data_IF_042834697228
#
_entry.id   IF_042834697228
#
_cell.length_a   1.000
_cell.length_b   1.000
_cell.length_c   1.000
_cell.angle_alpha   90.00
_cell.angle_beta   90.00
_cell.angle_gamma   90.00
#
_symmetry.space_group_name_H-M   'P 1'
#
loop_
_entity.id
_entity.type
_entity.pdbx_description
1 polymer ?
#
# COMPACT_ATOMS: atom_id res chain seq x y z
N UNK A 1 6.80 -14.55 -8.13
CA UNK A 1 6.80 -14.49 -6.92
C UNK A 1 7.50 -16.33 -6.36
N UNK A 2 8.15 -16.61 -5.82
CA UNK A 2 8.40 -17.88 -5.58
C UNK A 2 7.06 -18.55 -4.26
N UNK A 3 7.45 -19.23 -3.61
CA UNK A 3 6.45 -20.44 -2.92
C UNK A 3 6.97 -19.81 -1.33
N UNK A 4 7.94 -19.83 -1.23
CA UNK A 4 7.84 -18.63 0.26
C UNK A 4 7.70 -17.59 0.10
N UNK A 5 7.72 -16.40 -0.67
CA UNK A 5 7.30 -15.09 -0.86
C UNK A 5 5.67 -15.21 -0.96
N UNK A 6 4.91 -16.15 -1.59
CA UNK A 6 3.68 -16.35 -1.44
C UNK A 6 2.89 -16.20 0.08
N UNK A 7 4.08 -17.16 0.66
CA UNK A 7 3.38 -17.66 1.90
C UNK A 7 3.68 -16.54 2.80
N UNK A 8 4.52 -15.87 2.69
CA UNK A 8 5.02 -14.71 3.77
C UNK A 8 4.06 -13.71 2.96
N UNK A 9 3.82 -13.49 2.16
CA UNK A 9 2.70 -12.69 1.59
C UNK A 9 1.21 -12.71 2.52
N UNK A 10 0.80 -14.35 2.11
CA UNK A 10 -0.21 -14.24 2.25
C UNK A 10 -0.57 -14.23 4.00
N UNK A 11 0.69 -14.52 4.87
CA UNK A 11 0.77 -14.76 6.03
C UNK A 11 0.67 -13.09 7.15
N UNK A 12 1.36 -12.70 6.33
CA UNK A 12 1.25 -10.90 6.27
C UNK A 12 -0.30 -10.47 6.38
N UNK A 13 -1.06 -10.57 5.17
CA UNK A 13 -1.93 -9.90 5.02
C UNK A 13 -2.85 -10.26 6.22
N UNK A 14 -2.95 -12.02 6.27
CA UNK A 14 -3.99 -12.53 6.95
C UNK A 14 -3.94 -11.63 9.12
N UNK A 15 -2.35 -11.76 9.38
CA UNK A 15 -2.16 -11.27 10.55
C UNK A 15 -2.56 -9.90 10.52
N UNK A 16 -2.18 -8.90 9.57
CA UNK A 16 -2.72 -7.84 10.04
C UNK A 16 -4.07 -7.10 9.73
N UNK A 17 -4.53 -7.84 8.73
CA UNK A 17 -6.40 -7.32 8.64
C UNK A 17 -7.06 -8.29 9.49
N UNK A 18 -7.99 -7.49 10.24
CA UNK A 18 -9.14 -8.08 10.79
C UNK A 18 -10.45 -8.45 10.18
N UNK A 19 -11.59 -8.95 10.78
CA UNK A 19 -12.79 -9.80 9.77
C UNK A 19 -13.33 -8.36 8.65
N UNK A 20 -13.54 -7.13 9.44
CA UNK A 20 -14.16 -6.19 8.52
C UNK A 20 -12.71 -5.72 7.28
N UNK A 21 -11.76 -6.55 7.27
CA UNK A 21 -11.03 -6.11 6.02
C UNK A 21 -10.10 -4.39 6.64
N UNK A 22 -10.46 -4.07 7.76
CA UNK A 22 -9.37 -3.28 7.96
C UNK A 22 -8.15 -3.45 8.66
N UNK A 23 -7.46 -2.84 8.64
CA UNK A 23 -6.13 -2.76 9.32
C UNK A 23 -5.41 -2.84 10.69
N UNK A 24 -5.11 -3.65 11.53
CA UNK A 24 -4.84 -3.78 13.10
C UNK A 24 -4.18 -2.61 13.18
N UNK A 25 -3.39 -2.63 12.29
CA UNK A 25 -1.83 -1.76 12.48
C UNK A 25 -0.65 -1.38 10.96
N UNK A 26 -0.19 -0.18 11.36
CA UNK A 26 0.87 -0.34 10.44
C UNK A 26 2.20 -0.84 10.57
N UNK A 27 2.53 -1.86 9.96
CA UNK A 27 3.94 -2.75 10.64
C UNK A 27 4.82 -1.80 10.83
N UNK A 28 5.65 -1.84 11.42
CA UNK A 28 7.17 -1.58 11.69
C UNK A 28 7.90 -2.12 10.94
N UNK A 29 8.01 -3.02 10.60
CA UNK A 29 9.02 -3.82 9.88
C UNK A 29 8.23 -3.38 7.85
N UNK A 30 9.54 -2.97 7.34
CA UNK A 30 9.64 -2.35 5.82
C UNK A 30 8.92 -3.45 5.15
N UNK A 31 9.34 -4.60 5.25
CA UNK A 31 9.02 -5.51 4.72
C UNK A 31 7.23 -5.86 4.31
N UNK A 32 6.59 -6.12 5.95
CA UNK A 32 5.55 -6.49 5.47
C UNK A 32 4.95 -5.13 5.00
N UNK A 33 5.27 -3.83 5.81
CA UNK A 33 4.50 -2.63 5.14
C UNK A 33 4.43 -2.30 4.05
N UNK A 34 5.52 -3.04 3.67
CA UNK A 34 5.39 -2.87 1.55
C UNK A 34 4.17 -3.43 1.32
N UNK A 35 4.19 -5.02 1.53
CA UNK A 35 2.95 -6.05 1.44
C UNK A 35 1.79 -5.56 1.27
N UNK A 36 1.10 -4.97 2.65
CA UNK A 36 -0.22 -4.18 3.12
C UNK A 36 0.28 -3.11 2.32
N UNK A 37 1.16 -2.27 1.52
CA UNK A 37 0.91 -1.45 0.64
C UNK A 37 0.48 -1.23 -0.69
N UNK A 38 1.33 -2.86 -1.17
CA UNK A 38 1.05 -3.03 -2.48
C UNK A 38 -0.29 -3.79 -2.32
N UNK A 39 -0.59 -4.40 -1.23
CA UNK A 39 -2.14 -4.78 -1.40
C UNK A 39 -3.70 -3.97 -1.26
N UNK A 40 -3.25 -2.62 -0.75
CA UNK A 40 -3.68 -1.43 -1.10
C UNK A 40 -4.08 -0.66 -2.29
N UNK A 41 -3.08 -0.33 -2.97
CA UNK A 41 -3.04 -0.11 -3.94
C UNK A 41 -3.19 -0.19 -5.07
N UNK A 42 -3.13 -2.16 -4.86
CA UNK A 42 -3.99 -2.66 -6.21
C UNK A 42 -5.40 -3.00 -6.51
N UNK A 43 -5.86 -2.15 -5.32
CA UNK A 43 -7.65 -1.96 -5.40
C UNK A 43 -7.92 -0.72 -5.83
N UNK A 44 -6.99 0.14 -6.05
CA UNK A 44 -6.92 1.54 -7.11
C UNK A 44 -6.70 1.49 -8.47
N UNK A 45 -7.38 2.25 -9.58
CA UNK A 45 -7.58 2.06 -10.72
C UNK A 45 -6.44 3.16 -11.20
N UNK A 46 -5.32 2.17 -11.84
CA UNK A 46 -3.84 2.79 -12.33
C UNK A 46 -4.05 3.68 -13.68
N UNK A 47 -5.17 3.62 -14.30
CA UNK A 47 -5.72 4.86 -15.19
C UNK A 47 -6.07 6.02 -14.96
N UNK A 48 -5.70 6.61 -13.55
CA UNK A 48 -6.77 7.46 -13.35
C UNK A 48 -5.93 8.40 -11.88
N UNK A 49 -6.18 9.22 -12.00
CA UNK A 49 -5.71 10.62 -11.39
C UNK A 49 -6.64 10.61 -10.15
N UNK A 50 -6.09 11.24 -9.10
CA UNK A 50 -7.01 11.36 -7.28
C UNK A 50 -6.46 12.36 -7.04
N UNK A 51 -7.62 13.23 -6.39
CA UNK A 51 -7.04 14.01 -5.59
C UNK A 51 -6.45 13.88 -4.21
N UNK A 52 -5.86 14.47 -3.61
CA UNK A 52 -5.56 13.87 -1.75
C UNK A 52 -6.75 14.00 -1.31
N UNK A 53 -8.51 14.17 -1.17
CA UNK A 53 -9.38 14.03 -0.57
C UNK A 53 -9.89 12.33 -1.02
N UNK A 54 -9.83 12.20 -2.24
CA UNK A 54 -9.96 10.83 -2.90
C UNK A 54 -9.35 9.73 -1.82
N UNK A 55 -7.35 9.92 -2.51
CA UNK A 55 -6.68 9.27 -1.40
C UNK A 55 -7.10 9.01 0.19
N UNK A 56 -7.45 9.99 0.63
CA UNK A 56 -7.92 9.61 2.19
C UNK A 56 -9.25 8.74 2.47
N UNK A 57 -10.04 9.45 1.72
CA UNK A 57 -11.59 8.92 1.80
C UNK A 57 -11.08 7.00 1.48
N UNK A 58 -10.41 6.62 0.82
CA UNK A 58 -9.86 5.45 -0.13
C UNK A 58 -9.14 4.70 1.19
N UNK A 59 -7.77 5.26 1.83
CA UNK A 59 -7.23 4.68 2.88
C UNK A 59 -8.39 4.38 4.02
N UNK A 60 -8.92 5.32 4.35
CA UNK A 60 -10.18 5.63 5.52
C UNK A 60 -10.70 4.28 5.66
N UNK A 61 -11.32 3.90 4.50
CA UNK A 61 -11.97 2.50 4.78
C UNK A 61 -10.79 1.55 5.31
N UNK A 62 -9.78 1.42 5.42
CA UNK A 62 -8.75 0.27 5.64
C UNK A 62 -8.26 0.70 7.00
N UNK A 63 -7.80 1.98 7.45
CA UNK A 63 -7.29 2.37 8.51
C UNK A 63 -7.06 3.68 8.86
N UNK A 64 -7.13 4.67 9.83
CA UNK A 64 -7.47 6.26 10.23
C UNK A 64 -6.16 6.92 10.32
N UNK A 65 -5.26 6.50 10.10
CA UNK A 65 -4.07 6.85 9.84
C UNK A 65 -3.60 7.16 8.52
N UNK A 66 -4.32 7.68 7.85
CA UNK A 66 -4.35 7.64 6.21
C UNK A 66 -3.45 8.52 5.57
N UNK A 67 -3.27 9.61 6.54
CA UNK A 67 -1.81 10.26 6.68
C UNK A 67 -0.58 9.61 6.27
N UNK A 68 -0.22 8.49 7.17
CA UNK A 68 0.79 7.61 7.24
C UNK A 68 1.22 6.85 6.37
N UNK A 69 -0.31 6.11 5.58
CA UNK A 69 -0.27 5.50 4.76
C UNK A 69 -0.01 5.99 3.33
N UNK A 70 -0.36 7.24 3.39
CA UNK A 70 -0.63 8.11 2.12
C UNK A 70 0.65 8.64 1.54
N UNK A 71 1.48 9.09 2.62
CA UNK A 71 3.17 9.27 2.52
C UNK A 71 3.65 7.97 2.26
N UNK A 72 3.94 7.09 2.74
CA UNK A 72 4.49 5.79 2.48
C UNK A 72 3.91 5.53 1.03
N UNK A 73 3.06 5.71 0.42
CA UNK A 73 3.02 4.83 -1.18
C UNK A 73 3.98 6.02 -1.97
N UNK A 74 3.88 7.41 -1.86
CA UNK A 74 5.29 8.64 -2.07
C UNK A 74 6.73 7.93 -1.76
N UNK A 75 6.96 7.60 -0.34
CA UNK A 75 8.25 7.20 0.04
C UNK A 75 8.74 6.15 -0.89
N UNK A 76 7.62 5.01 -1.27
CA UNK A 76 8.19 3.72 -1.60
C UNK A 76 7.66 3.36 -3.51
N UNK A 77 6.87 4.95 -3.47
CA UNK A 77 7.15 4.86 -5.24
C UNK A 77 5.86 4.17 -5.78
N UNK A 78 5.22 3.90 -4.83
CA UNK A 78 3.92 3.20 -5.65
C UNK A 78 2.67 4.42 -6.11
N UNK A 79 3.64 5.65 -5.39
CA UNK A 79 2.80 6.72 -6.08
C UNK A 79 3.23 7.76 -6.03
N UNK A 80 2.72 8.60 -7.48
CA UNK A 80 3.52 10.13 -7.35
C UNK A 80 2.57 11.21 -7.06
N UNK A 81 2.58 12.20 -6.82
CA UNK A 81 2.36 13.73 -6.46
C UNK A 81 2.63 14.98 -7.24
N UNK A 82 1.58 15.42 -8.27
CA UNK A 82 2.15 16.53 -8.86
C UNK A 82 0.85 17.53 -9.48
N UNK A 83 1.09 18.42 -9.32
CA UNK A 83 -0.07 19.83 -9.01
C UNK A 83 -1.40 19.40 -8.26
N UNK A 84 -0.68 18.95 -6.77
CA UNK A 84 -1.89 18.40 -6.04
C UNK A 84 -2.92 16.70 -6.35
N UNK A 85 -2.57 16.63 -7.18
CA UNK A 85 -2.94 15.16 -8.00
C UNK A 85 -1.90 14.11 -8.08
N UNK A 86 -2.62 12.87 -7.25
CA UNK A 86 -1.97 11.40 -7.14
C UNK A 86 -1.93 11.00 -8.37
N UNK A 87 -0.79 10.10 -8.72
CA UNK A 87 -0.94 9.17 -9.99
C UNK A 87 -0.57 8.14 -9.12
N UNK A 88 -0.73 6.95 -9.50
CA UNK A 88 -0.35 5.24 -9.43
C UNK A 88 1.20 5.23 -10.41
N UNK A 89 2.03 4.70 -9.86
CA UNK A 89 3.30 4.78 -10.68
C UNK A 89 3.49 3.29 -11.29
N UNK A 90 4.24 3.27 -12.77
CA UNK A 90 3.99 1.89 -12.98
C UNK A 90 5.38 0.66 -11.95
N UNK A 91 5.16 -0.06 -12.02
CA UNK A 91 5.42 -1.43 -11.11
C UNK A 91 7.23 -1.50 -11.04
N UNK A 92 7.48 -1.12 -12.42
CA UNK A 92 8.83 -0.72 -12.65
C UNK A 92 9.99 -0.12 -11.77
N UNK A 93 8.70 0.87 -10.96
CA UNK A 93 9.62 2.20 -9.85
C UNK A 93 9.05 1.76 -8.69
N UNK A 94 8.59 0.82 -8.57
CA UNK A 94 8.20 0.34 -6.87
C UNK A 94 9.28 -0.32 -6.06
N UNK A 95 9.22 -0.14 -5.13
CA UNK A 95 10.00 -0.64 -3.81
C UNK A 95 10.09 -2.18 -3.51
N UNK A 96 10.21 -2.69 -4.29
CA UNK A 96 9.53 -4.29 -3.62
C UNK A 96 9.86 -4.97 -2.65
N UNK A 97 9.38 -5.38 -2.06
CA UNK A 97 9.29 -6.52 -0.77
C UNK A 97 10.10 -7.68 -1.19
N UNK A 98 9.94 -8.30 -2.32
CA UNK A 98 10.60 -9.36 -2.42
C UNK A 98 12.31 -9.02 -2.53
N UNK A 99 12.48 -7.93 -3.10
CA UNK A 99 13.98 -7.81 -3.10
C UNK A 99 15.01 -7.44 -1.62
N UNK A 100 14.12 -7.23 -0.76
CA UNK A 100 14.63 -7.31 0.80
C UNK A 100 14.66 -8.25 1.42
N UNK A 101 16.21 -8.36 1.84
CA UNK A 101 16.35 -9.40 3.01
C UNK A 101 15.60 -9.32 3.80
#
# INVERSE_FOLDING_TARGET
MTESEMKFRDTTIRNFFDKEERLKSIPGQKKKKLVLLELLISKLDAGNQYTEKEINTFIKQYHDDFCTIRREFIVHRFMDREDNMYRINGREVWTKWEELK
#
